data_IF_144552174355
#
_entry.id   IF_144552174355
#
_cell.length_a   1.000
_cell.length_b   1.000
_cell.length_c   1.000
_cell.angle_alpha   90.00
_cell.angle_beta   90.00
_cell.angle_gamma   90.00
#
_symmetry.space_group_name_H-M   'P 1'
#
loop_
_entity.id
_entity.type
_entity.pdbx_description
1 polymer ?
#
# COMPACT_ATOMS: atom_id res chain seq x y z
N UNK A 1 12.39 -25.03 -18.50
CA UNK A 1 11.89 -25.80 -16.90
C UNK A 1 10.06 -24.54 -16.53
N UNK A 2 9.61 -25.25 -15.71
CA UNK A 2 8.42 -24.37 -15.21
C UNK A 2 7.92 -24.99 -13.86
N UNK A 3 7.12 -24.03 -12.65
CA UNK A 3 6.68 -24.20 -11.85
C UNK A 3 5.39 -25.06 -12.16
N UNK A 4 4.59 -25.96 -11.01
CA UNK A 4 3.84 -26.56 -10.77
C UNK A 4 3.50 -25.94 -9.64
N UNK A 5 2.46 -24.88 -9.44
CA UNK A 5 2.10 -24.96 -8.00
C UNK A 5 1.29 -25.92 -7.80
N UNK A 6 0.94 -25.88 -6.34
CA UNK A 6 -0.45 -26.56 -5.30
C UNK A 6 -1.12 -25.64 -4.72
N UNK A 7 -1.24 -24.70 -5.01
CA UNK A 7 -2.24 -23.86 -4.61
C UNK A 7 -2.37 -22.82 -5.43
N UNK A 8 -3.16 -21.71 -5.34
CA UNK A 8 -3.44 -20.64 -6.28
C UNK A 8 -2.37 -19.58 -6.08
N UNK A 9 -1.19 -19.12 -6.92
CA UNK A 9 0.17 -18.26 -6.78
C UNK A 9 -0.95 -17.30 -7.12
N UNK A 10 -1.82 -17.04 -7.88
CA UNK A 10 -2.27 -15.36 -7.87
C UNK A 10 -4.29 -15.39 -7.59
N UNK A 11 -4.18 -15.15 -6.23
CA UNK A 11 -5.30 -14.74 -5.49
C UNK A 11 -6.43 -13.55 -6.32
N UNK A 12 -7.54 -13.50 -6.27
CA UNK A 12 -8.49 -12.49 -6.73
C UNK A 12 -8.21 -10.89 -5.88
N UNK A 13 -7.68 -10.32 -6.40
CA UNK A 13 -7.27 -9.43 -5.73
C UNK A 13 -8.11 -8.00 -5.92
N UNK A 14 -8.94 -8.10 -6.48
CA UNK A 14 -10.01 -7.33 -7.12
C UNK A 14 -11.28 -7.85 -6.64
N UNK A 15 -12.68 -7.16 -6.59
CA UNK A 15 -13.82 -7.53 -5.97
C UNK A 15 -14.49 -7.62 -7.28
N UNK A 16 -15.21 -8.88 -7.76
CA UNK A 16 -16.15 -9.23 -9.00
C UNK A 16 -17.01 -8.50 -9.07
N UNK A 17 -17.61 -7.60 -10.21
CA UNK A 17 -18.86 -7.36 -10.56
C UNK A 17 -19.64 -7.92 -10.94
N UNK A 18 -20.89 -7.93 -10.52
CA UNK A 18 -21.81 -8.88 -11.23
C UNK A 18 -22.62 -8.59 -11.80
N UNK A 19 -23.16 -9.22 -13.26
CA UNK A 19 -23.80 -8.72 -14.14
C UNK A 19 -25.04 -7.70 -13.76
N UNK A 20 -25.44 -8.24 -12.66
CA UNK A 20 -26.53 -6.61 -12.15
C UNK A 20 -25.62 -5.46 -11.95
N UNK A 21 -24.68 -5.22 -11.98
CA UNK A 21 -23.99 -4.29 -11.36
C UNK A 21 -23.87 -4.16 -9.81
N UNK A 22 -23.78 -4.79 -9.53
CA UNK A 22 -23.49 -5.54 -8.06
C UNK A 22 -22.07 -5.70 -7.72
N UNK A 23 -21.34 -5.72 -6.67
CA UNK A 23 -20.17 -5.87 -6.11
C UNK A 23 -19.84 -7.44 -5.38
N UNK A 24 -19.58 -8.54 -5.35
CA UNK A 24 -18.97 -9.27 -4.12
C UNK A 24 -17.47 -9.05 -3.72
N UNK A 25 -17.36 -8.97 -3.32
CA UNK A 25 -16.38 -8.46 -2.10
C UNK A 25 -15.72 -10.23 -1.56
N UNK A 26 -16.66 -10.70 -1.34
CA UNK A 26 -16.66 -12.43 -0.38
C UNK A 26 -15.11 -12.98 -1.40
N UNK A 27 -14.93 -13.00 -2.59
CA UNK A 27 -13.90 -13.71 -3.23
C UNK A 27 -11.98 -12.94 -2.68
N UNK A 28 -12.66 -11.62 -1.84
CA UNK A 28 -11.20 -11.32 -1.72
C UNK A 28 -10.92 -12.09 -0.45
N UNK A 29 -9.59 -11.63 -0.22
CA UNK A 29 -8.90 -12.18 1.21
C UNK A 29 -9.25 -14.03 1.47
N UNK A 30 -9.18 -14.86 0.46
CA UNK A 30 -9.54 -16.07 0.21
C UNK A 30 -7.90 -16.08 0.55
N UNK A 31 -7.22 -17.05 1.95
CA UNK A 31 -6.21 -17.13 2.03
C UNK A 31 -6.08 -18.86 1.69
N UNK A 32 -4.84 -19.33 1.49
CA UNK A 32 -4.45 -20.43 1.11
C UNK A 32 -3.50 -20.76 1.79
N UNK A 33 -4.45 -21.67 2.75
CA UNK A 33 -4.39 -22.13 3.97
C UNK A 33 -3.05 -23.50 3.53
N UNK A 34 -1.96 -23.60 4.19
CA UNK A 34 -0.94 -24.77 4.09
C UNK A 34 -0.71 -25.50 5.97
N UNK A 35 -0.42 -26.60 6.06
CA UNK A 35 -0.15 -27.40 6.75
C UNK A 35 1.83 -27.64 6.79
N UNK A 36 2.24 -27.74 7.97
CA UNK A 36 3.53 -27.75 8.15
C UNK A 36 3.73 -29.31 7.23
N UNK A 37 4.74 -29.32 6.56
CA UNK A 37 4.94 -30.23 5.23
C UNK A 37 4.32 -30.62 4.42
N UNK A 38 3.60 -29.36 4.16
CA UNK A 38 2.70 -29.50 3.00
C UNK A 38 3.57 -29.10 1.72
N UNK A 39 3.35 -29.78 0.60
CA UNK A 39 4.27 -29.92 -1.06
C UNK A 39 3.57 -28.40 -1.42
N UNK A 40 4.28 -27.93 -1.52
CA UNK A 40 3.81 -26.26 -2.12
C UNK A 40 3.84 -26.36 -3.89
N UNK A 41 5.21 -26.33 -4.13
CA UNK A 41 5.19 -26.13 -5.92
C UNK A 41 6.44 -27.46 -6.01
N UNK A 42 6.03 -27.65 -7.35
CA UNK A 42 6.68 -28.87 -8.19
C UNK A 42 7.72 -27.98 -9.23
N UNK A 43 9.23 -28.17 -9.52
CA UNK A 43 9.62 -27.61 -10.46
C UNK A 43 10.20 -28.80 -11.30
N UNK A 44 9.97 -28.71 -12.74
CA UNK A 44 10.05 -29.44 -13.73
C UNK A 44 10.73 -28.75 -14.65
N UNK A 45 12.32 -29.55 -14.64
CA UNK A 45 13.59 -29.00 -15.06
C UNK A 45 13.26 -28.79 -16.64
N UNK A 46 14.10 -28.37 -17.44
CA UNK A 46 14.08 -28.42 -18.93
C UNK A 46 14.67 -29.58 -19.43
N UNK A 47 13.72 -30.67 -20.40
CA UNK A 47 14.37 -31.67 -21.18
C UNK A 47 15.27 -31.40 -22.48
N UNK A 48 15.90 -32.10 -22.13
CA UNK A 48 17.11 -31.78 -23.98
C UNK A 48 16.60 -32.02 -24.67
N UNK A 49 16.94 -30.62 -25.81
CA UNK A 49 16.01 -30.46 -27.02
C UNK A 49 16.69 -31.72 -27.86
N UNK A 50 15.45 -32.47 -28.82
CA UNK A 50 15.70 -33.85 -29.60
C UNK A 50 15.76 -33.13 -30.97
N UNK A 51 17.10 -33.12 -31.49
CA UNK A 51 16.86 -32.88 -33.21
C UNK A 51 15.53 -33.80 -33.93
N UNK A 52 14.82 -33.18 -34.49
CA UNK A 52 13.54 -33.37 -35.27
C UNK A 52 14.35 -33.62 -37.34
N UNK A 53 13.68 -34.35 -37.75
CA UNK A 53 13.91 -35.00 -39.34
C UNK A 53 12.94 -34.14 -40.30
N UNK A 54 12.72 -33.70 -41.12
CA UNK A 54 11.71 -33.18 -42.06
C UNK A 54 11.14 -34.36 -42.59
N UNK A 55 10.09 -34.05 -43.49
CA UNK A 55 9.46 -35.30 -44.60
C UNK A 55 10.41 -35.68 -45.52
N UNK A 56 12.22 -35.09 -46.00
CA UNK A 56 12.81 -34.87 -46.70
C UNK A 56 14.13 -35.61 -46.19
N UNK A 57 13.87 -35.59 -45.18
CA UNK A 57 15.33 -36.48 -43.83
C UNK A 57 16.15 -35.33 -43.78
N UNK A 58 15.81 -34.05 -43.78
CA UNK A 58 16.96 -33.46 -43.45
C UNK A 58 16.79 -32.59 -41.90
N UNK A 59 17.90 -32.64 -41.53
CA UNK A 59 17.99 -32.26 -39.80
C UNK A 59 17.30 -30.93 -39.74
N UNK A 60 16.07 -31.00 -38.57
CA UNK A 60 16.05 -29.71 -37.87
C UNK A 60 16.33 -29.58 -36.72
N UNK A 61 17.11 -28.47 -36.68
CA UNK A 61 17.73 -28.00 -35.11
C UNK A 61 16.64 -27.55 -34.62
N UNK A 62 17.25 -28.29 -33.30
CA UNK A 62 16.06 -28.08 -32.10
C UNK A 62 16.77 -26.26 -30.44
N UNK A 63 15.66 -25.90 -30.16
CA UNK A 63 15.97 -25.10 -29.98
C UNK A 63 16.22 -25.44 -28.01
N UNK A 64 17.01 -25.17 -26.96
CA UNK A 64 17.58 -25.52 -26.16
C UNK A 64 16.27 -24.65 -24.91
N UNK A 65 15.55 -25.23 -24.35
CA UNK A 65 14.55 -24.70 -23.79
C UNK A 65 15.55 -24.05 -22.72
N UNK A 66 14.89 -23.03 -21.88
CA UNK A 66 15.62 -22.04 -20.76
C UNK A 66 15.05 -22.81 -19.56
N UNK A 67 15.67 -22.52 -18.64
CA UNK A 67 15.95 -22.93 -17.52
C UNK A 67 15.37 -22.25 -16.09
N UNK A 68 14.22 -21.92 -15.26
CA UNK A 68 14.23 -20.76 -14.39
C UNK A 68 15.06 -21.45 -13.23
N UNK A 69 15.44 -20.16 -12.86
CA UNK A 69 16.17 -20.29 -11.45
C UNK A 69 15.00 -20.55 -9.91
N UNK A 70 15.51 -20.89 -8.76
CA UNK A 70 14.93 -21.58 -7.96
C UNK A 70 14.06 -20.47 -7.17
N UNK A 71 13.48 -20.73 -6.39
CA UNK A 71 12.02 -19.12 -6.30
C UNK A 71 12.97 -19.08 -4.67
N UNK A 72 13.10 -18.06 -4.22
CA UNK A 72 13.13 -17.50 -2.61
C UNK A 72 12.23 -18.68 -2.36
N UNK A 73 12.64 -18.74 -0.72
CA UNK A 73 11.68 -19.17 0.03
C UNK A 73 11.74 -18.38 1.37
N UNK A 74 10.41 -18.35 2.28
CA UNK A 74 10.65 -18.04 3.41
C UNK A 74 9.36 -18.83 4.02
N UNK A 75 10.74 -19.04 5.13
CA UNK A 75 9.36 -20.25 5.84
C UNK A 75 8.76 -21.55 5.27
N UNK A 76 9.21 -22.06 4.20
CA UNK A 76 9.36 -22.87 3.19
C UNK A 76 10.76 -23.86 3.07
N UNK A 77 11.21 -24.70 2.93
CA UNK A 77 12.12 -25.58 2.48
C UNK A 77 11.79 -26.47 1.08
N UNK A 78 13.40 -26.47 0.51
CA UNK A 78 13.50 -27.17 -0.44
C UNK A 78 13.77 -28.78 -0.52
N UNK A 79 13.29 -29.39 -1.06
CA UNK A 79 14.09 -30.36 -0.76
C UNK A 79 15.61 -30.66 -1.34
N UNK A 80 16.51 -31.82 -1.19
CA UNK A 80 17.68 -32.11 -1.71
C UNK A 80 17.71 -32.22 -2.96
N UNK A 81 17.39 -32.51 -3.63
CA UNK A 81 16.93 -32.58 -5.36
C UNK A 81 17.06 -31.13 -5.77
N UNK A 82 16.67 -30.16 -5.04
CA UNK A 82 15.46 -28.73 -6.02
C UNK A 82 15.26 -28.71 -6.68
N UNK A 83 13.80 -29.85 -6.15
CA UNK A 83 12.70 -30.07 -7.39
C UNK A 83 11.56 -29.73 -6.96
N UNK A 84 11.82 -29.88 -4.88
CA UNK A 84 9.78 -29.71 -4.79
C UNK A 84 9.91 -28.29 -3.63
N UNK A 85 9.04 -27.87 -3.20
CA UNK A 85 9.15 -26.98 -2.38
C UNK A 85 8.19 -27.63 -0.98
N UNK A 86 8.30 -27.28 0.42
CA UNK A 86 7.21 -27.51 1.11
C UNK A 86 7.12 -26.46 2.53
N UNK A 87 6.19 -26.74 3.26
CA UNK A 87 5.71 -25.58 4.12
C UNK A 87 6.75 -25.85 5.08
N UNK A 88 7.15 -25.18 5.79
CA UNK A 88 7.75 -25.69 6.97
C UNK A 88 6.83 -25.24 8.56
N UNK A 89 6.21 -24.38 7.89
CA UNK A 89 5.17 -23.91 9.06
C UNK A 89 4.06 -23.81 8.83
N UNK A 90 2.74 -24.07 9.46
CA UNK A 90 1.57 -23.71 9.05
C UNK A 90 1.34 -22.09 8.68
N UNK A 91 0.02 -21.87 8.14
CA UNK A 91 -0.16 -20.54 7.33
C UNK A 91 -0.22 -20.52 6.40
N UNK A 92 -1.01 -19.55 5.49
CA UNK A 92 -1.19 -18.71 4.32
C UNK A 92 0.10 -18.76 3.39
N UNK A 93 0.10 -19.70 2.45
CA UNK A 93 1.09 -18.92 1.40
C UNK A 93 0.93 -18.76 0.59
N UNK A 94 1.80 -17.72 -0.01
CA UNK A 94 1.63 -16.55 -0.97
C UNK A 94 2.72 -16.45 -1.90
N UNK A 95 2.67 -16.20 -3.10
CA UNK A 95 3.66 -15.97 -4.05
C UNK A 95 4.25 -14.46 -4.75
N UNK A 96 5.45 -13.85 -4.23
CA UNK A 96 5.03 -12.10 -4.95
C UNK A 96 6.34 -12.08 -5.56
N UNK A 97 6.05 -12.20 -6.58
CA UNK A 97 6.98 -12.65 -7.89
C UNK A 97 7.87 -13.94 -7.81
N UNK A 98 9.05 -13.76 -7.35
CA UNK A 98 10.11 -15.07 -6.73
C UNK A 98 9.86 -15.26 -5.63
N UNK A 99 8.98 -15.00 -4.57
CA UNK A 99 9.04 -15.16 -3.25
C UNK A 99 8.43 -16.09 -3.07
N UNK A 100 8.21 -17.17 -2.62
CA UNK A 100 7.38 -18.16 -2.22
C UNK A 100 7.06 -17.57 -0.26
N UNK A 101 6.26 -17.84 0.57
CA UNK A 101 6.43 -17.16 1.66
C UNK A 101 5.18 -18.42 2.60
N UNK A 102 5.18 -18.72 3.27
CA UNK A 102 4.51 -19.08 4.42
C UNK A 102 4.09 -18.00 5.51
N UNK A 103 3.43 -16.97 5.65
CA UNK A 103 2.75 -16.39 6.72
C UNK A 103 1.72 -17.01 7.47
N UNK A 104 2.44 -17.39 9.36
CA UNK A 104 1.35 -17.94 10.41
C UNK A 104 0.25 -16.81 10.33
N UNK A 105 -0.85 -17.42 11.03
CA UNK A 105 -2.29 -16.82 10.81
C UNK A 105 -2.48 -16.94 12.59
N UNK A 106 -3.34 -15.84 12.38
CA UNK A 106 -3.80 -15.87 13.98
C UNK A 106 -5.63 -15.71 13.44
N UNK A 107 -6.20 -16.71 13.87
CA UNK A 107 -7.42 -17.36 13.30
C UNK A 107 -8.05 -16.62 14.67
N UNK A 108 -9.70 -15.82 14.70
CA UNK A 108 -10.58 -15.56 15.94
C UNK A 108 -11.39 -16.22 15.14
N UNK A 109 -12.36 -17.54 15.45
CA UNK A 109 -13.89 -18.17 15.13
C UNK A 109 -14.97 -17.19 15.24
N UNK A 110 -14.86 -16.51 16.20
CA UNK A 110 -16.12 -15.42 17.36
C UNK A 110 -15.94 -13.95 16.72
N UNK A 111 -16.41 -13.23 17.06
CA UNK A 111 -16.43 -11.48 17.28
C UNK A 111 -14.97 -11.35 17.93
N UNK A 112 -14.52 -10.06 17.94
CA UNK A 112 -13.62 -9.53 18.55
C UNK A 112 -14.07 -8.52 19.30
N UNK A 113 -14.15 -8.74 20.20
CA UNK A 113 -14.61 -7.14 21.20
C UNK A 113 -13.96 -6.64 22.19
N UNK A 114 -14.23 -5.69 23.22
CA UNK A 114 -13.21 -5.33 24.79
C UNK A 114 -13.22 -6.82 25.31
N UNK A 115 -13.64 -7.63 25.53
CA UNK A 115 -13.70 -8.41 26.65
C UNK A 115 -12.73 -9.37 25.97
N UNK A 116 -12.89 -9.51 24.52
CA UNK A 116 -11.42 -10.67 24.23
C UNK A 116 -10.07 -9.86 24.32
N UNK A 117 -10.42 -8.32 24.19
CA UNK A 117 -9.23 -7.34 24.72
C UNK A 117 -8.40 -6.84 22.57
N UNK A 118 -7.38 -6.26 22.98
CA UNK A 118 -6.31 -5.69 21.55
C UNK A 118 -5.93 -6.78 21.13
N UNK A 119 -5.33 -7.00 19.95
CA UNK A 119 -4.73 -8.07 19.25
C UNK A 119 -3.45 -7.40 18.52
N UNK A 120 -2.60 -8.09 18.81
CA UNK A 120 -0.78 -7.51 17.99
C UNK A 120 -0.42 -9.22 18.15
N UNK A 121 -0.02 -9.19 16.72
CA UNK A 121 0.56 -10.24 16.47
C UNK A 121 1.42 -10.36 14.69
N UNK A 122 2.24 -11.00 14.82
CA UNK A 122 3.09 -11.18 13.75
C UNK A 122 2.72 -12.34 12.93
N UNK A 123 1.93 -11.64 11.63
CA UNK A 123 1.25 -12.37 10.63
C UNK A 123 0.40 -12.20 10.20
N UNK A 124 -0.60 -12.88 9.31
CA UNK A 124 -1.95 -12.46 9.29
C UNK A 124 -3.10 -12.58 10.25
N UNK A 125 -3.91 -12.07 10.37
CA UNK A 125 -4.96 -12.02 10.92
C UNK A 125 -6.49 -12.35 10.41
N UNK A 126 -7.54 -13.35 10.70
CA UNK A 126 -8.72 -13.39 10.18
C UNK A 126 -9.57 -13.53 11.44
N UNK A 127 -10.70 -12.70 11.40
CA UNK A 127 -11.57 -12.27 12.04
C UNK A 127 -12.96 -12.93 11.52
N UNK A 128 -13.76 -13.88 11.89
CA UNK A 128 -14.69 -14.78 11.33
C UNK A 128 -15.80 -13.89 11.86
N UNK A 129 -16.19 -13.64 12.82
CA UNK A 129 -17.06 -12.61 13.50
C UNK A 129 -17.09 -11.07 12.87
N UNK A 130 -17.39 -10.41 14.03
CA UNK A 130 -17.35 -9.26 13.65
C UNK A 130 -16.38 -8.36 14.97
N UNK A 131 -15.98 -7.34 14.08
CA UNK A 131 -15.28 -6.60 15.28
C UNK A 131 -15.87 -5.25 16.20
N UNK A 132 -16.26 -5.58 16.84
CA UNK A 132 -17.22 -4.09 18.04
C UNK A 132 -16.34 -2.71 18.61
N UNK A 133 -16.74 -2.14 18.65
CA UNK A 133 -16.16 -0.51 19.17
C UNK A 133 -15.15 -1.05 20.47
N UNK A 134 -14.35 0.07 19.89
CA UNK A 134 -12.88 0.20 21.24
C UNK A 134 -12.21 -1.10 21.00
N UNK A 135 -12.12 -1.54 20.25
CA UNK A 135 -11.29 -2.45 19.66
C UNK A 135 -9.84 -2.45 18.97
N UNK A 136 -8.74 -2.58 19.52
CA UNK A 136 -7.20 -2.17 18.46
C UNK A 136 -6.52 -3.57 17.90
N UNK A 137 -6.78 -3.63 16.78
CA UNK A 137 -6.31 -4.54 16.22
C UNK A 137 -4.49 -4.34 15.20
N UNK A 138 -3.52 -4.87 15.65
CA UNK A 138 -2.71 -4.64 15.28
C UNK A 138 -1.68 -5.97 14.75
N UNK A 139 -1.33 -5.62 13.02
CA UNK A 139 -0.56 -6.94 13.00
C UNK A 139 0.81 -6.10 11.61
N UNK A 140 2.04 -7.43 11.66
CA UNK A 140 2.63 -7.08 10.67
C UNK A 140 2.45 -7.93 9.27
N UNK A 141 1.25 -8.66 8.99
CA UNK A 141 0.82 -9.11 7.76
C UNK A 141 -0.69 -8.35 7.50
N UNK A 142 -1.26 -9.21 6.88
CA UNK A 142 -2.50 -8.79 6.78
C UNK A 142 -3.97 -8.92 7.37
N UNK A 143 -4.74 -7.88 7.54
CA UNK A 143 -6.34 -8.33 8.50
C UNK A 143 -7.02 -8.40 7.69
N UNK A 144 -7.80 -9.70 7.61
CA UNK A 144 -9.11 -10.12 7.29
C UNK A 144 -10.33 -10.08 8.31
N UNK A 145 -11.61 -9.44 8.03
CA UNK A 145 -12.20 -9.48 8.46
C UNK A 145 -13.85 -9.76 8.03
N UNK A 146 -14.51 -11.31 8.58
CA UNK A 146 -15.52 -11.48 7.73
C UNK A 146 -17.19 -10.82 8.14
N UNK A 147 -16.74 -10.38 8.93
CA UNK A 147 -18.04 -9.55 9.99
C UNK A 147 -17.77 -8.16 9.45
N UNK A 148 -18.97 -7.64 10.34
CA UNK A 148 -18.97 -6.23 10.27
C UNK A 148 -17.92 -5.33 11.06
N UNK A 149 -17.46 -4.39 10.81
CA UNK A 149 -16.55 -3.65 11.73
C UNK A 149 -17.08 -2.24 11.99
N UNK A 150 -16.97 -1.91 13.65
CA UNK A 150 -17.65 -1.00 14.18
C UNK A 150 -16.35 -0.05 14.89
N UNK A 151 -16.86 0.67 15.39
CA UNK A 151 -15.59 2.30 15.99
C UNK A 151 -14.33 1.29 16.22
N UNK A 152 -13.38 1.02 15.38
CA UNK A 152 -12.09 -0.19 16.15
C UNK A 152 -11.08 0.56 15.41
N UNK A 153 -9.80 0.74 15.75
CA UNK A 153 -8.97 1.09 14.83
C UNK A 153 -7.84 -0.57 14.63
N UNK A 154 -7.92 -0.12 13.41
CA UNK A 154 -6.78 -1.79 12.25
C UNK A 154 -5.63 -1.28 11.91
N UNK A 155 -4.53 -1.59 12.44
CA UNK A 155 -3.62 -1.79 11.79
C UNK A 155 -2.27 -2.75 10.73
N UNK A 156 -2.33 -3.07 9.67
CA UNK A 156 -2.22 -3.70 9.23
C UNK A 156 -0.64 -3.03 8.74
N UNK A 157 -0.03 -4.13 8.37
CA UNK A 157 1.40 -4.13 7.59
C UNK A 157 1.55 -4.29 6.05
N UNK A 158 0.49 -4.64 5.98
CA UNK A 158 0.10 -5.35 4.58
C UNK A 158 -1.44 -4.74 4.27
N UNK A 159 -2.02 -5.80 3.95
CA UNK A 159 -3.99 -5.20 3.47
C UNK A 159 -4.80 -5.34 4.58
N UNK A 160 -5.81 -4.90 4.05
CA UNK A 160 -7.18 -4.27 5.17
C UNK A 160 -8.14 -5.00 4.56
N UNK A 161 -8.62 -6.35 4.85
CA UNK A 161 -9.93 -6.95 4.02
C UNK A 161 -10.95 -6.74 4.76
N UNK A 162 -12.07 -6.01 4.29
CA UNK A 162 -13.46 -5.88 5.21
C UNK A 162 -14.64 -6.36 4.31
N UNK A 163 -14.71 -7.69 4.76
CA UNK A 163 -16.17 -7.85 3.09
C UNK A 163 -17.51 -7.72 3.34
N UNK A 164 -17.87 -6.95 4.99
CA UNK A 164 -19.17 -6.73 4.91
C UNK A 164 -18.94 -4.65 5.08
N UNK A 165 -17.66 -4.44 5.40
CA UNK A 165 -17.30 -2.57 5.69
C UNK A 165 -17.00 -2.07 7.15
N UNK A 166 -17.07 -1.11 7.21
CA UNK A 166 -16.84 -0.26 8.33
C UNK A 166 -17.89 1.08 8.50
N UNK A 167 -18.16 0.90 10.00
CA UNK A 167 -18.89 1.81 10.23
C UNK A 167 -18.32 2.92 11.77
N UNK A 168 -17.31 3.96 11.19
CA UNK A 168 -16.03 3.97 12.31
C UNK A 168 -16.94 4.86 12.95
N UNK A 169 -18.75 5.55 13.25
CA UNK A 169 -18.85 7.05 13.71
C UNK A 169 -17.78 7.60 14.31
N UNK A 170 -16.72 8.36 13.24
CA UNK A 170 -15.74 9.52 13.48
C UNK A 170 -14.62 9.11 14.08
N UNK A 171 -14.43 7.96 14.90
CA UNK A 171 -13.27 7.83 15.49
C UNK A 171 -12.42 6.42 15.09
N UNK A 172 -13.04 5.38 14.18
CA UNK A 172 -12.52 4.52 13.22
C UNK A 172 -11.32 4.68 12.46
N UNK A 173 -10.04 4.02 12.99
CA UNK A 173 -8.99 4.26 11.56
C UNK A 173 -8.88 2.89 11.41
N UNK A 174 -8.51 3.39 10.20
CA UNK A 174 -7.65 2.29 9.02
C UNK A 174 -6.38 2.38 8.85
N UNK A 175 -5.36 1.93 8.94
CA UNK A 175 -3.71 1.77 8.41
C UNK A 175 -3.48 0.52 7.81
N UNK A 176 -3.52 0.98 6.29
CA UNK A 176 -2.58 -0.51 6.13
C UNK A 176 -1.23 0.08 5.07
N UNK A 177 -0.17 -0.79 5.09
CA UNK A 177 0.71 -0.53 4.45
C UNK A 177 0.98 -1.07 2.75
N UNK A 178 -0.57 -1.69 2.35
CA UNK A 178 -0.47 -1.58 0.94
C UNK A 178 -1.92 -1.25 0.63
N UNK A 179 -3.11 -2.34 0.30
CA UNK A 179 -3.83 -1.79 0.29
C UNK A 179 -5.48 -1.59 1.51
N UNK A 180 -6.68 -1.06 0.85
CA UNK A 180 -7.81 -1.20 1.61
C UNK A 180 -8.46 -1.86 1.19
N UNK A 181 -9.63 -3.41 1.25
CA UNK A 181 -10.34 -3.26 0.33
C UNK A 181 -11.86 -2.94 1.39
N UNK A 182 -13.09 -3.02 0.86
CA UNK A 182 -14.20 -3.01 1.73
C UNK A 182 -15.36 -3.05 0.67
N UNK A 183 -16.34 -3.22 1.47
CA UNK A 183 -17.50 -3.23 1.06
C UNK A 183 -17.98 -2.02 1.22
N UNK A 184 -18.06 -1.16 2.35
CA UNK A 184 -18.49 0.44 2.65
C UNK A 184 -17.02 1.01 3.78
N UNK A 185 -16.92 2.31 3.55
CA UNK A 185 -16.30 2.87 4.61
C UNK A 185 -17.56 3.69 4.91
N UNK A 186 -17.82 4.39 6.48
CA UNK A 186 -18.25 5.28 6.91
C UNK A 186 -17.69 5.99 8.18
N UNK A 187 -17.74 6.95 8.07
CA UNK A 187 -17.30 8.21 9.53
C UNK A 187 -16.14 7.81 9.94
N UNK A 188 -15.17 7.16 9.26
CA UNK A 188 -14.23 6.72 9.38
C UNK A 188 -12.59 7.41 8.62
N UNK A 189 -11.17 7.11 9.23
CA UNK A 189 -9.94 7.55 8.74
C UNK A 189 -9.25 6.68 8.33
N UNK A 190 -9.16 6.45 6.95
CA UNK A 190 -8.31 5.42 5.99
C UNK A 190 -7.58 5.88 5.85
N UNK A 191 -6.33 5.00 5.63
CA UNK A 191 -4.78 5.28 5.23
C UNK A 191 -3.91 3.96 4.17
N UNK A 192 -4.01 3.96 2.95
CA UNK A 192 -3.89 2.76 2.22
C UNK A 192 -2.58 3.13 1.77
N UNK A 193 -1.07 2.53 2.01
CA UNK A 193 0.13 2.80 1.12
C UNK A 193 -0.18 2.54 -0.45
N UNK A 194 -1.01 1.86 -1.00
CA UNK A 194 -0.65 2.16 -2.24
C UNK A 194 -2.95 1.79 -2.53
N UNK A 195 -3.86 0.85 -2.97
CA UNK A 195 -4.93 1.44 -3.21
C UNK A 195 -6.30 1.52 -2.11
N UNK A 196 -6.66 1.62 -2.18
CA UNK A 196 -8.43 1.88 -1.79
C UNK A 196 -9.41 1.15 -2.82
N UNK A 197 -10.16 0.01 -2.16
CA UNK A 197 -11.01 -0.27 -3.21
C UNK A 197 -12.58 -0.90 -2.13
N UNK A 198 -13.61 -0.23 -2.64
CA UNK A 198 -15.13 -0.02 -1.92
C UNK A 198 -16.03 -0.16 -2.73
N UNK A 199 -16.88 -0.47 -2.08
CA UNK A 199 -17.98 0.20 -2.76
C UNK A 199 -18.91 1.82 -2.47
N UNK A 200 -18.46 2.12 -1.46
CA UNK A 200 -19.45 3.43 -0.94
C UNK A 200 -18.38 3.90 -0.01
N UNK A 201 -18.04 5.25 -0.02
CA UNK A 201 -17.41 5.99 0.89
C UNK A 201 -18.07 7.45 1.42
N UNK A 202 -18.82 7.04 2.74
CA UNK A 202 -19.79 7.91 3.52
C UNK A 202 -19.19 9.60 4.45
N UNK A 203 -18.70 9.87 4.74
CA UNK A 203 -18.01 11.12 5.47
C UNK A 203 -16.97 10.48 6.06
N UNK A 204 -15.84 9.93 5.45
CA UNK A 204 -14.47 9.36 5.06
C UNK A 204 -13.74 10.63 5.02
N UNK A 205 -12.61 10.11 6.14
CA UNK A 205 -11.34 10.84 5.10
C UNK A 205 -10.17 9.66 5.01
N UNK A 206 -10.19 9.81 3.64
CA UNK A 206 -9.38 8.43 3.06
C UNK A 206 -8.03 9.15 2.17
N UNK A 207 -6.96 8.55 2.36
CA UNK A 207 -5.56 9.12 2.04
C UNK A 207 -5.02 7.10 1.06
N UNK A 208 -4.74 7.31 -0.11
CA UNK A 208 -4.35 6.47 -1.10
C UNK A 208 -3.25 6.67 -1.61
N UNK A 209 -1.91 6.23 -1.18
CA UNK A 209 -0.82 6.51 -1.93
C UNK A 209 -0.52 6.35 -3.34
N UNK A 210 -1.76 5.40 -4.05
CA UNK A 210 -1.86 5.30 -5.53
C UNK A 210 -3.20 6.03 -5.88
N UNK A 211 -4.28 5.00 -6.24
CA UNK A 211 -5.82 5.29 -6.03
C UNK A 211 -6.51 5.10 -5.41
N UNK A 212 -7.82 5.80 -5.36
CA UNK A 212 -9.17 5.28 -5.11
C UNK A 212 -10.14 4.89 -5.85
N UNK A 213 -10.69 3.82 -5.83
CA UNK A 213 -11.41 3.25 -6.71
C UNK A 213 -12.58 2.59 -5.95
N UNK A 214 -14.07 3.06 -6.33
CA UNK A 214 -15.10 3.15 -6.39
C UNK A 214 -15.67 1.88 -6.74
N UNK A 215 -16.27 0.67 -6.72
CA UNK A 215 -16.67 -0.37 -7.72
C UNK A 215 -17.84 -0.11 -7.61
N UNK A 216 -18.32 -0.78 -8.68
CA UNK A 216 -19.87 -0.85 -8.86
C UNK A 216 -20.06 -0.09 -9.62
N UNK A 217 -21.74 -0.37 -10.35
CA UNK A 217 -22.34 1.21 -10.60
C UNK A 217 -23.19 2.09 -10.13
N UNK A 218 -23.21 1.87 -8.74
CA UNK A 218 -23.83 2.63 -8.04
C UNK A 218 -22.53 3.22 -6.95
N UNK A 219 -21.24 3.00 -7.22
CA UNK A 219 -20.24 3.28 -6.54
C UNK A 219 -20.34 4.82 -5.60
N UNK A 220 -20.19 5.42 -4.71
CA UNK A 220 -20.34 6.82 -4.36
C UNK A 220 -19.38 7.28 -3.25
N UNK A 221 -19.55 8.40 -3.65
CA UNK A 221 -18.55 8.92 -2.43
C UNK A 221 -19.21 10.36 -1.72
N UNK A 222 -19.80 10.46 -0.80
CA UNK A 222 -20.26 11.39 -0.19
C UNK A 222 -19.99 11.90 1.46
N UNK A 223 -19.64 13.38 1.09
CA UNK A 223 -19.01 13.97 2.56
C UNK A 223 -17.48 13.74 2.79
N UNK A 224 -17.06 14.46 3.55
CA UNK A 224 -15.60 14.27 3.77
C UNK A 224 -14.68 14.20 2.86
N UNK A 225 -13.06 13.96 2.68
CA UNK A 225 -11.99 14.35 2.01
C UNK A 225 -11.69 13.18 1.76
N UNK A 226 -11.55 12.67 0.37
CA UNK A 226 -10.55 11.57 -0.70
C UNK A 226 -9.72 12.31 -1.50
N UNK A 227 -8.40 11.51 -0.92
CA UNK A 227 -6.93 11.96 -1.34
C UNK A 227 -6.70 10.17 -1.82
N UNK A 228 -5.87 11.12 -3.29
CA UNK A 228 -5.02 10.13 -4.06
C UNK A 228 -4.27 10.30 -4.64
N UNK A 229 -2.74 9.68 -5.20
CA UNK A 229 -1.84 10.36 -5.91
C UNK A 229 -1.78 10.34 -7.16
N UNK A 230 -2.88 9.13 -7.86
CA UNK A 230 -3.14 8.95 -9.28
C UNK A 230 -4.90 9.14 -9.82
N UNK A 231 -5.35 8.40 -8.99
CA UNK A 231 -6.70 8.49 -9.73
C UNK A 231 -7.18 7.97 -8.56
N UNK A 232 -8.98 8.65 -8.77
CA UNK A 232 -10.09 8.81 -8.22
C UNK A 232 -11.06 8.20 -8.94
N UNK A 233 -11.37 7.41 -9.07
CA UNK A 233 -12.85 6.41 -9.98
C UNK A 233 -14.14 6.74 -8.54
N UNK A 234 -15.49 6.97 -9.21
CA UNK A 234 -16.37 7.02 -9.00
C UNK A 234 -17.68 6.72 -9.73
N UNK A 235 -18.52 6.59 -9.49
CA UNK A 235 -19.86 6.22 -10.16
C UNK A 235 -20.70 7.12 -10.10
N UNK A 236 -20.63 7.99 -8.46
CA UNK A 236 -21.21 8.83 -8.35
C UNK A 236 -20.62 9.99 -7.24
N UNK A 237 -20.64 11.24 -6.77
CA UNK A 237 -19.73 12.55 -5.82
C UNK A 237 -20.63 13.06 -5.87
N UNK A 238 -20.42 13.62 -4.33
CA UNK A 238 -22.13 14.69 -3.40
C UNK A 238 -23.20 13.77 -3.14
N UNK A 239 -23.64 14.69 -2.68
CA UNK A 239 -25.96 14.23 -3.28
C UNK A 239 -26.00 15.55 -3.46
N UNK A 240 -27.59 15.78 -3.90
CA UNK A 240 -28.82 16.63 -3.92
C UNK A 240 -28.45 17.25 -2.51
N UNK A 241 -28.31 17.01 -2.15
CA UNK A 241 -28.45 17.95 -0.16
C UNK A 241 -26.92 18.57 -0.20
N UNK A 242 -26.18 18.91 -1.32
CA UNK A 242 -25.12 19.86 -0.84
C UNK A 242 -24.09 19.40 -0.16
N UNK A 243 -23.86 18.00 0.58
CA UNK A 243 -22.96 17.56 1.63
C UNK A 243 -21.64 17.58 0.92
N UNK A 244 -20.82 18.92 1.35
CA UNK A 244 -19.38 19.07 1.37
C UNK A 244 -18.62 17.81 0.64
N UNK A 245 -17.56 17.44 -0.04
CA UNK A 245 -17.37 16.40 -0.89
C UNK A 245 -16.05 16.53 -1.68
N UNK A 246 -14.87 16.63 -0.74
CA UNK A 246 -13.56 17.01 -1.25
C UNK A 246 -12.96 15.74 -1.95
N UNK A 247 -12.27 16.38 -3.08
CA UNK A 247 -11.67 14.93 -4.15
C UNK A 247 -10.18 15.78 -4.62
N UNK A 248 -9.31 15.45 -3.88
CA UNK A 248 -7.70 15.81 -4.15
C UNK A 248 -7.02 14.57 -4.68
N UNK A 249 -6.51 14.95 -5.72
CA UNK A 249 -5.41 13.96 -6.87
C UNK A 249 -3.86 15.05 -6.46
N UNK A 250 -2.94 13.95 -5.72
CA UNK A 250 -1.65 14.75 -5.57
C UNK A 250 -1.37 15.53 -4.64
N UNK A 251 -0.51 16.08 -5.15
CA UNK A 251 -0.29 16.91 -3.65
C UNK A 251 -1.28 18.55 -3.58
N UNK A 252 -1.58 18.90 -2.23
CA UNK A 252 -2.41 19.57 -1.58
C UNK A 252 -1.66 21.07 -1.89
N UNK A 253 -2.19 22.04 -1.89
CA UNK A 253 -1.74 23.20 -1.88
C UNK A 253 -1.02 24.00 0.00
N UNK A 254 -0.10 22.65 0.29
CA UNK A 254 0.62 22.64 1.36
C UNK A 254 1.74 22.00 0.87
N UNK A 255 2.08 21.56 -0.32
CA UNK A 255 3.35 21.00 -1.08
C UNK A 255 4.29 21.92 -0.77
N UNK A 256 4.53 23.17 -1.35
CA UNK A 256 5.40 23.87 -1.39
C UNK A 256 6.01 24.41 -0.15
N UNK A 257 5.04 24.46 0.84
CA UNK A 257 5.57 24.83 2.06
C UNK A 257 6.24 23.92 3.15
N UNK A 258 5.40 22.58 2.78
CA UNK A 258 6.31 21.58 3.23
C UNK A 258 8.09 21.17 2.10
N UNK A 259 8.14 21.36 1.03
CA UNK A 259 9.32 21.13 0.35
C UNK A 259 10.10 22.44 0.96
N UNK A 260 9.74 23.83 1.24
CA UNK A 260 10.42 25.02 1.55
C UNK A 260 10.78 24.38 3.34
N UNK A 261 10.49 23.80 3.94
CA UNK A 261 10.75 23.04 5.12
C UNK A 261 11.28 22.32 5.02
N UNK A 262 11.60 21.56 4.41
CA UNK A 262 12.54 20.34 4.05
C UNK A 262 13.69 20.82 3.86
N UNK A 263 13.88 21.79 2.83
CA UNK A 263 15.14 22.46 2.41
C UNK A 263 15.87 23.19 3.47
N UNK A 264 14.99 23.81 4.01
CA UNK A 264 15.62 24.52 5.12
C UNK A 264 16.50 24.01 6.63
N UNK A 265 15.37 22.69 6.77
CA UNK A 265 15.98 21.77 7.42
C UNK A 265 17.40 21.06 6.73
N UNK A 266 17.14 20.66 5.61
CA UNK A 266 18.53 20.87 5.16
C UNK A 266 19.64 21.15 5.54
N UNK A 267 19.52 22.10 5.35
CA UNK A 267 20.50 23.29 5.06
C UNK A 267 21.16 23.41 6.67
N UNK A 268 20.37 23.78 8.30
CA UNK A 268 20.35 23.38 9.09
C UNK A 268 21.34 22.31 9.52
N UNK A 269 21.00 20.89 9.16
CA UNK A 269 21.86 19.83 9.69
C UNK A 269 22.85 19.71 8.78
N UNK A 270 23.54 20.18 7.56
CA UNK A 270 24.20 19.99 6.55
C UNK A 270 25.11 20.76 7.38
N UNK A 271 24.73 22.16 8.07
CA UNK A 271 25.37 23.02 8.64
C UNK A 271 26.31 22.44 10.12
N UNK A 272 25.28 21.87 10.97
CA UNK A 272 25.75 21.13 11.67
C UNK A 272 26.43 20.39 11.97
N UNK A 273 26.56 19.60 10.75
CA UNK A 273 27.12 18.45 10.60
C UNK A 273 28.87 18.64 10.08
N UNK A 274 28.68 19.84 9.41
CA UNK A 274 30.37 20.40 8.87
C UNK A 274 30.66 21.07 10.38
N UNK A 275 29.99 21.60 11.54
CA UNK A 275 30.62 22.18 12.32
C UNK A 275 31.06 21.12 12.97
N UNK A 276 30.48 20.06 13.25
CA UNK A 276 30.95 18.87 14.17
C UNK A 276 32.28 18.09 13.49
N UNK A 277 32.35 18.29 12.35
CA UNK A 277 33.50 17.76 11.10
C UNK A 277 34.60 18.87 11.43
N UNK A 278 34.62 19.74 11.94
CA UNK A 278 35.64 20.83 11.49
C UNK A 278 35.85 21.13 13.23
N UNK A 279 35.35 20.56 14.02
CA UNK A 279 35.51 20.49 15.79
C UNK A 279 36.11 19.11 16.01
N UNK A 280 36.21 17.64 14.95
CA UNK A 280 36.74 16.96 15.02
C UNK A 280 38.02 16.86 14.63
N UNK A 281 37.95 17.69 13.50
CA UNK A 281 39.51 17.84 13.13
C UNK A 281 40.00 18.61 14.06
N UNK A 282 39.79 19.54 14.67
CA UNK A 282 40.60 20.48 15.64
C UNK A 282 41.37 19.41 16.56
N UNK A 283 40.50 18.94 17.18
CA UNK A 283 40.75 17.65 18.31
C UNK A 283 41.95 16.59 17.57
N UNK A 284 41.44 15.79 16.82
CA UNK A 284 42.07 15.18 15.94
C UNK A 284 44.24 16.07 15.48
N UNK A 285 43.65 17.41 15.22
CA UNK A 285 45.46 17.95 15.12
C UNK A 285 45.55 18.21 16.50
N UNK A 286 45.14 18.54 17.56
CA UNK A 286 45.31 18.46 18.91
C UNK A 286 46.29 17.18 19.51
N UNK A 287 45.47 16.05 18.90
CA UNK A 287 45.96 14.86 19.59
C UNK A 287 47.73 14.16 18.64
N UNK A 288 47.92 15.00 17.46
CA UNK A 288 48.86 14.99 17.15
C UNK A 288 49.95 15.48 17.48
N UNK A 289 49.98 16.61 18.65
CA UNK A 289 50.93 17.28 19.21
C UNK A 289 50.54 16.97 20.63
N UNK A 290 49.64 16.79 21.15
CA UNK A 290 49.59 16.47 23.22
C UNK A 290 49.08 15.11 23.26
N UNK A 291 49.38 14.73 24.66
CA UNK A 291 48.96 13.25 24.86
C UNK A 291 47.06 12.67 24.87
N UNK A 292 46.57 11.79 24.19
CA UNK A 292 45.23 11.60 25.00
C UNK A 292 44.84 11.85 25.90
N UNK A 293 44.06 12.71 26.78
CA UNK A 293 43.20 13.16 28.02
C UNK A 293 42.18 12.21 27.89
N UNK A 294 41.42 12.02 29.05
CA UNK A 294 40.37 11.54 29.27
C UNK A 294 39.16 12.52 28.71
N UNK A 295 39.62 13.82 28.85
CA UNK A 295 38.34 14.73 28.67
C UNK A 295 38.46 15.13 26.59
N UNK A 296 39.88 15.00 26.35
CA UNK A 296 39.42 15.23 25.16
C UNK A 296 38.84 13.94 23.98
N UNK A 297 39.08 12.88 24.71
CA UNK A 297 38.48 11.52 24.33
C UNK A 297 36.99 11.48 24.72
N UNK A 298 37.05 11.59 25.30
CA UNK A 298 35.12 12.68 25.14
C UNK A 298 34.70 13.72 25.06
N UNK A 299 35.06 14.79 24.35
CA UNK A 299 34.93 15.81 23.46
C UNK A 299 35.05 14.87 21.84
N UNK A 300 36.34 14.32 22.44
CA UNK A 300 35.96 13.68 20.78
C UNK A 300 34.40 12.53 20.17
N UNK A 301 34.06 11.80 21.25
CA UNK A 301 33.17 10.66 21.35
C UNK A 301 31.94 11.66 21.07
N UNK A 302 31.44 12.67 21.66
CA UNK A 302 30.71 13.36 21.79
C UNK A 302 30.15 14.30 19.92
N UNK A 303 31.29 14.47 19.89
CA UNK A 303 31.24 15.39 18.57
C UNK A 303 31.02 14.36 17.08
N UNK A 304 31.99 13.09 18.00
CA UNK A 304 31.44 12.00 16.62
C UNK A 304 29.66 11.47 16.65
N UNK A 305 28.97 11.85 17.94
CA UNK A 305 27.75 11.15 18.07
C UNK A 305 27.09 12.13 17.56
N UNK A 306 27.30 13.61 17.72
CA UNK A 306 26.47 14.35 16.81
C UNK A 306 26.80 14.25 15.47
N UNK A 307 27.98 14.19 14.89
CA UNK A 307 27.47 13.68 13.32
C UNK A 307 27.35 12.89 12.64
N UNK A 308 27.17 11.75 13.31
CA UNK A 308 26.37 10.06 13.41
C UNK A 308 24.78 10.41 13.53
N UNK A 309 24.09 11.41 14.54
CA UNK A 309 23.04 11.79 14.55
C UNK A 309 22.12 12.60 13.32
N UNK A 310 23.37 14.10 12.89
CA UNK A 310 22.88 14.50 11.72
C UNK A 310 22.71 14.23 10.50
N UNK A 311 23.76 12.60 10.39
CA UNK A 311 23.98 12.19 9.33
C UNK A 311 22.56 10.89 9.16
N UNK A 312 22.11 10.13 10.00
CA UNK A 312 20.67 9.57 10.34
C UNK A 312 19.72 10.56 9.95
N UNK A 313 19.50 11.75 10.49
CA UNK A 313 18.48 13.17 10.32
C UNK A 313 18.18 13.53 8.86
N UNK A 314 19.29 13.38 8.53
CA UNK A 314 19.76 14.19 6.91
C UNK A 314 19.29 12.77 5.93
N UNK A 315 19.79 11.94 5.90
CA UNK A 315 19.21 10.65 5.30
C UNK A 315 17.25 10.42 5.62
N UNK A 316 17.19 10.39 6.61
CA UNK A 316 15.77 10.23 6.69
C UNK A 316 15.14 11.52 6.31
N UNK A 317 15.37 12.70 5.64
CA UNK A 317 14.63 14.15 5.56
C UNK A 317 14.82 14.00 4.35
N UNK A 318 15.95 13.25 3.31
CA UNK A 318 16.57 13.02 1.62
C UNK A 318 15.57 12.58 1.32
N UNK A 319 14.99 11.12 2.43
CA UNK A 319 14.20 9.95 1.86
C UNK A 319 12.56 10.71 1.59
N UNK A 320 12.32 11.33 2.88
CA UNK A 320 11.07 11.99 2.64
C UNK A 320 10.57 13.05 1.81
N UNK A 321 12.13 13.99 1.30
CA UNK A 321 11.99 14.51 -0.17
C UNK A 321 12.18 14.03 -1.25
N UNK A 322 12.48 12.80 -1.43
CA UNK A 322 12.56 11.83 -2.51
C UNK A 322 10.82 11.14 -3.10
N UNK A 323 10.59 10.69 -1.62
CA UNK A 323 8.88 10.94 -1.39
C UNK A 323 7.85 11.66 -2.38
N UNK A 324 8.14 12.96 -1.36
CA UNK A 324 7.33 14.00 -2.55
C UNK A 324 7.69 14.54 -3.19
N UNK A 325 8.58 14.11 -4.02
CA UNK A 325 9.42 14.37 -5.74
C UNK A 325 8.35 13.36 -6.40
N UNK A 326 8.44 12.18 -6.03
CA UNK A 326 7.78 11.06 -6.89
C UNK A 326 6.10 10.86 -6.57
N UNK A 327 6.05 11.29 -5.41
CA UNK A 327 4.13 11.54 -5.41
C UNK A 327 3.97 12.32 -6.50
N UNK A 328 4.79 13.91 -6.18
CA UNK A 328 4.56 15.33 -7.47
C UNK A 328 4.50 14.26 -9.27
N UNK A 329 5.49 13.58 -8.75
CA UNK A 329 5.65 12.77 -10.50
C UNK A 329 4.74 11.80 -11.19
N UNK A 330 4.48 11.23 -10.08
CA UNK A 330 3.25 10.11 -10.34
C UNK A 330 1.91 10.74 -10.54
N UNK A 331 1.84 12.03 -9.71
CA UNK A 331 0.60 13.25 -9.94
C UNK A 331 0.32 13.93 -11.30
N UNK A 332 1.34 13.98 -11.72
CA UNK A 332 1.18 15.09 -13.20
C UNK A 332 0.13 14.53 -13.87
N UNK A 333 -0.02 13.23 -14.42
CA UNK A 333 -1.45 13.12 -15.19
C UNK A 333 -2.54 12.58 -14.34
N UNK A 334 -2.67 13.01 -13.16
CA UNK A 334 -3.72 12.32 -12.42
C UNK A 334 -4.99 12.98 -12.43
N UNK A 335 -5.77 12.46 -12.41
CA UNK A 335 -7.32 12.37 -12.81
C UNK A 335 -8.23 12.00 -11.92
N UNK A 336 -9.78 12.51 -11.73
CA UNK A 336 -10.91 12.04 -10.93
C UNK A 336 -11.49 11.54 -12.10
N UNK A 337 -12.21 10.28 -12.04
CA UNK A 337 -13.32 9.98 -13.06
C UNK A 337 -14.64 9.50 -12.61
N UNK A 338 -15.24 10.31 -13.27
CA UNK A 338 -16.65 9.82 -12.62
C UNK A 338 -17.69 9.49 -13.64
N UNK A 339 -17.88 8.07 -13.91
CA UNK A 339 -19.23 7.36 -14.80
C UNK A 339 -20.35 7.81 -15.21
N UNK A 340 -20.90 8.57 -13.55
CA UNK A 340 -22.31 9.14 -13.55
C UNK A 340 -22.02 10.57 -13.25
N UNK A 341 -22.91 10.58 -11.69
CA UNK A 341 -23.30 11.97 -11.49
C UNK A 341 -22.35 12.67 -10.74
N UNK A 342 -21.49 13.71 -11.14
CA UNK A 342 -20.75 15.08 -9.87
C UNK A 342 -21.66 15.94 -9.22
N UNK A 343 -22.16 16.18 -8.41
CA UNK A 343 -23.13 16.86 -7.79
C UNK A 343 -22.54 17.92 -7.52
N UNK A 344 -23.47 19.36 -7.37
CA UNK A 344 -22.87 20.49 -7.02
C UNK A 344 -22.73 20.45 -5.54
N UNK A 345 -21.72 21.58 -5.14
CA UNK A 345 -20.92 21.95 -4.10
C UNK A 345 -19.93 20.72 -3.71
N UNK A 346 -19.62 19.91 -4.77
CA UNK A 346 -18.28 18.88 -4.52
C UNK A 346 -17.10 19.81 -4.76
N UNK A 347 -15.93 19.65 -4.25
CA UNK A 347 -14.75 20.23 -4.56
C UNK A 347 -13.36 19.19 -4.93
N UNK A 348 -13.28 19.72 -6.02
CA UNK A 348 -12.08 18.64 -7.33
C UNK A 348 -11.09 19.78 -6.93
N UNK A 349 -10.36 19.31 -6.46
CA UNK A 349 -8.23 19.75 -6.13
C UNK A 349 -7.03 18.44 -6.94
N UNK A 350 -6.90 19.39 -7.80
CA UNK A 350 -5.87 18.63 -9.08
C UNK A 350 -4.65 19.34 -8.84
N UNK A 351 -3.41 18.67 -8.22
CA UNK A 351 -2.07 19.46 -8.09
C UNK A 351 -2.12 20.90 -7.51
N UNK A 352 -2.87 21.14 -6.56
CA UNK A 352 -3.12 22.26 -5.85
C UNK A 352 -4.11 23.27 -6.61
N UNK A 353 -4.19 23.07 -7.71
CA UNK A 353 -5.75 23.80 -8.04
C UNK A 353 -7.13 23.31 -8.07
N UNK A 354 -7.51 24.27 -7.54
CA UNK A 354 -9.41 23.75 -7.21
C UNK A 354 -10.35 24.42 -7.59
N UNK A 355 -11.11 23.48 -7.72
CA UNK A 355 -12.76 24.10 -8.41
C UNK A 355 -13.79 23.42 -7.15
N UNK A 356 -14.43 24.63 -7.72
CA UNK A 356 -16.15 24.23 -6.66
C UNK A 356 -16.76 24.04 -7.91
N UNK A 357 -17.61 22.67 -7.65
CA UNK A 357 -18.89 22.63 -8.71
C UNK A 357 -19.95 22.96 -8.49
N UNK A 358 -20.44 24.42 -9.38
CA UNK A 358 -21.41 25.09 -9.27
C UNK A 358 -22.60 24.38 -9.94
N UNK A 359 -22.55 23.64 -10.25
CA UNK A 359 -23.27 22.56 -11.42
C UNK A 359 -23.55 21.28 -11.49
N UNK A 360 -24.22 20.51 -11.66
CA UNK A 360 -24.20 18.91 -11.87
C UNK A 360 -23.67 18.13 -13.46
N UNK A 361 -22.68 17.94 -13.03
CA UNK A 361 -21.67 17.16 -14.55
C UNK A 361 -22.05 15.65 -14.44
N UNK A 362 -22.34 15.05 -15.76
CA UNK A 362 -22.63 13.54 -15.63
C UNK A 362 -21.44 13.01 -16.89
N UNK A 363 -21.16 12.09 -16.32
CA UNK A 363 -20.21 11.54 -17.34
C UNK A 363 -18.82 12.40 -16.86
N UNK A 364 -18.24 12.03 -16.50
CA UNK A 364 -16.81 13.52 -16.92
C UNK A 364 -15.55 12.97 -16.34
N UNK A 365 -14.63 13.13 -16.68
CA UNK A 365 -13.36 13.23 -16.19
C UNK A 365 -12.47 14.64 -16.17
N UNK A 366 -12.25 14.63 -14.58
CA UNK A 366 -11.66 16.27 -14.49
C UNK A 366 -9.93 15.82 -14.38
N UNK A 367 -9.18 16.70 -14.71
CA UNK A 367 -7.89 16.78 -15.27
C UNK A 367 -7.62 17.99 -15.24
N UNK A 368 -5.81 18.33 -14.62
CA UNK A 368 -5.36 19.69 -14.20
C UNK A 368 -5.07 20.41 -15.71
N UNK A 369 -5.62 21.61 -15.75
CA UNK A 369 -5.25 23.01 -16.90
C UNK A 369 -4.25 23.44 -16.12
N UNK A 370 -4.12 24.87 -17.10
CA UNK A 370 -3.06 25.43 -16.33
C UNK A 370 -2.66 25.95 -15.16
N UNK A 371 -4.14 26.58 -14.72
CA UNK A 371 -4.52 27.71 -14.04
C UNK A 371 -6.18 26.88 -13.36
N UNK A 372 -6.75 25.88 -14.02
CA UNK A 372 -8.22 25.39 -13.56
C UNK A 372 -7.89 24.05 -13.52
N UNK A 373 -9.36 23.32 -13.17
CA UNK A 373 -9.86 22.23 -13.48
C UNK A 373 -10.50 21.68 -14.76
N UNK A 374 -9.82 21.17 -15.75
CA UNK A 374 -10.75 20.70 -17.29
C UNK A 374 -11.73 19.77 -16.93
N UNK A 375 -12.91 19.79 -16.98
CA UNK A 375 -14.18 19.05 -17.25
C UNK A 375 -14.10 18.48 -18.72
N UNK A 376 -13.77 17.32 -18.64
CA UNK A 376 -13.59 16.54 -20.32
C UNK A 376 -14.86 15.38 -20.28
N UNK A 377 -15.98 15.33 -21.03
CA UNK A 377 -16.87 14.87 -21.18
C UNK A 377 -16.33 12.97 -21.65
N UNK A 378 -16.72 12.06 -20.81
CA UNK A 378 -16.13 10.93 -21.86
C UNK A 378 -17.59 10.29 -22.77
N UNK A 379 -18.40 11.08 -23.11
CA UNK A 379 -19.12 10.96 -24.03
C UNK A 379 -18.79 11.53 -25.37
N UNK A 380 -17.99 10.18 -26.26
CA UNK A 380 -18.22 10.42 -27.69
C UNK A 380 -19.52 9.94 -28.50
#
# INVERSE_FOLDING_TARGET
GYFEYHFNPEPETKPIILPDGSVDYNVLGKMELVTKGQLLVTYHAVLPAVVGRDVQGNIMEAYEGKDLPPLQCKRCEMDEKGFQYYASTEGNVTLEGRCLTVTPIYAIDGNLDAATGDVDFHGDVLVQGNVFAGVTLKTTGSITVNGHVETAHLYAGKDVILKNGMQGSGNGVIRAGRNVMARFLEQTQVYAGNEVNTGAILNCEVESGQSVVIAGNRGTIIGGSVTAVEQITAASVGNRAGVTTQLVIGLDCEFKEKMGEIDRLTDEYEANMKDAEKALDRISYQLKSQPATPEINQQKAEQMRRKINYQLKLKEITAKREQLIDINRRSADGKIVVSGTSNVGCIIVINGVRELLHSEYRDVTYKKGRQEVRIISNRQ
#
